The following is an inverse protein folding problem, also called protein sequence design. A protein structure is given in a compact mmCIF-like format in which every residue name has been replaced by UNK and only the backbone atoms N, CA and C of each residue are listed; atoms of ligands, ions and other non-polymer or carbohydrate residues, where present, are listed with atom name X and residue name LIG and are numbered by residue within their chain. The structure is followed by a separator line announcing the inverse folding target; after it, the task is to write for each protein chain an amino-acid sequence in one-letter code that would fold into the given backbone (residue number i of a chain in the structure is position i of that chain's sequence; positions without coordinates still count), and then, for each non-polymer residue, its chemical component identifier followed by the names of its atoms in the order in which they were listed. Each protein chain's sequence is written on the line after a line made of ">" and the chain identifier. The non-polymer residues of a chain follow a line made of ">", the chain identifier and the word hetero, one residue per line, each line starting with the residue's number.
data_IF_356982148931
#
_entry.id   IF_356982148931
#
_cell.length_a   1.000
_cell.length_b   1.000
_cell.length_c   1.000
_cell.angle_alpha   90.00
_cell.angle_beta   90.00
_cell.angle_gamma   90.00
#
_symmetry.space_group_name_H-M   'P 1'
#
loop_
_entity.id
_entity.type
_entity.pdbx_description
1 polymer ?
#
# COMPACT_ATOMS: atom_id res chain seq x y z
N UNK A 1 8.59 13.16 -1.27
CA UNK A 1 8.82 12.92 -3.15
C UNK A 1 8.43 13.95 -4.03
N UNK A 2 9.10 14.28 -4.93
CA UNK A 2 8.38 15.11 -5.97
C UNK A 2 7.77 14.46 -7.26
N UNK A 3 6.81 13.62 -7.11
CA UNK A 3 6.27 12.65 -7.88
C UNK A 3 6.00 13.41 -8.91
N UNK A 4 4.86 14.94 -8.78
CA UNK A 4 4.41 15.48 -9.83
C UNK A 4 5.84 16.31 -11.05
N UNK A 5 6.64 16.56 -10.26
CA UNK A 5 8.08 17.19 -11.43
C UNK A 5 8.40 16.17 -12.34
N UNK A 6 8.57 14.87 -11.28
CA UNK A 6 8.87 13.47 -12.18
C UNK A 6 7.96 12.98 -13.59
N UNK A 7 6.81 13.08 -13.37
CA UNK A 7 6.06 13.13 -14.50
C UNK A 7 5.88 13.81 -15.22
N UNK A 8 6.15 15.27 -15.36
CA UNK A 8 6.04 16.65 -15.94
C UNK A 8 7.79 15.86 -17.18
N UNK A 9 9.17 15.30 -16.61
CA UNK A 9 10.35 15.01 -17.30
C UNK A 9 9.98 13.75 -17.81
N UNK A 10 9.05 12.86 -17.77
CA UNK A 10 8.69 11.43 -18.48
C UNK A 10 8.19 11.56 -20.26
N UNK A 11 9.19 11.03 -20.93
CA UNK A 11 8.64 11.10 -22.61
C UNK A 11 7.76 9.90 -23.04
N UNK A 12 7.21 10.07 -24.24
CA UNK A 12 6.87 8.50 -24.58
C UNK A 12 7.65 7.43 -24.73
N UNK A 13 8.96 7.63 -24.80
CA UNK A 13 9.90 6.44 -25.17
C UNK A 13 9.84 5.95 -23.13
N UNK A 14 10.36 7.21 -22.38
CA UNK A 14 10.38 6.44 -20.70
C UNK A 14 9.34 5.84 -20.57
N UNK A 15 8.16 6.48 -20.70
CA UNK A 15 6.99 4.95 -20.28
C UNK A 15 7.30 3.82 -20.83
N UNK A 16 7.55 4.13 -22.13
CA UNK A 16 7.27 2.56 -22.89
C UNK A 16 8.81 1.67 -22.16
N UNK A 17 9.76 2.39 -21.88
CA UNK A 17 10.82 0.92 -20.88
C UNK A 17 10.20 0.94 -19.32
N UNK A 18 9.63 1.74 -18.95
CA UNK A 18 9.27 1.35 -17.53
C UNK A 18 7.81 0.40 -17.67
N UNK A 19 7.11 0.45 -18.51
CA UNK A 19 6.74 -0.21 -19.13
C UNK A 19 6.93 -1.55 -19.13
N UNK A 20 7.68 -2.17 -20.11
CA UNK A 20 8.58 -2.66 -20.55
C UNK A 20 9.43 -3.91 -19.10
N UNK A 21 9.86 -2.52 -18.06
CA UNK A 21 10.49 -3.33 -16.74
C UNK A 21 9.65 -3.86 -15.91
N UNK A 22 8.22 -3.23 -15.51
CA UNK A 22 7.61 -3.13 -15.12
C UNK A 22 6.63 -4.82 -15.43
N UNK A 23 6.47 -5.16 -16.36
CA UNK A 23 5.71 -6.65 -17.07
C UNK A 23 6.43 -7.58 -16.97
N UNK A 24 8.20 -7.53 -16.91
CA UNK A 24 9.17 -8.48 -16.73
C UNK A 24 9.63 -9.07 -15.35
N UNK A 25 9.46 -7.74 -14.63
CA UNK A 25 9.27 -7.93 -12.29
C UNK A 25 9.38 -9.02 -11.91
N UNK A 26 8.49 -10.12 -12.35
CA UNK A 26 7.94 -10.98 -11.80
C UNK A 26 8.88 -12.01 -12.32
N UNK A 27 9.45 -12.43 -13.23
CA UNK A 27 10.47 -12.99 -13.57
C UNK A 27 12.26 -12.87 -13.28
N UNK A 28 12.32 -11.37 -13.26
CA UNK A 28 13.72 -10.61 -13.33
C UNK A 28 13.55 -9.87 -11.64
N UNK A 29 14.52 -9.82 -10.87
CA UNK A 29 15.16 -8.44 -10.44
C UNK A 29 15.48 -7.40 -10.83
N UNK A 30 16.80 -7.61 -11.45
CA UNK A 30 17.05 -6.39 -13.06
C UNK A 30 16.67 -7.10 -13.90
N UNK A 31 15.86 -6.37 -14.99
CA UNK A 31 15.37 -7.07 -16.19
C UNK A 31 16.29 -6.50 -17.08
N UNK A 32 16.91 -7.48 -18.04
CA UNK A 32 18.11 -7.23 -19.07
C UNK A 32 17.65 -6.08 -20.23
N UNK A 33 18.66 -5.83 -20.06
CA UNK A 33 18.27 -4.57 -21.53
C UNK A 33 18.09 -5.24 -22.76
N UNK A 34 18.57 -6.31 -23.47
CA UNK A 34 18.01 -6.79 -24.52
C UNK A 34 16.39 -7.13 -24.37
N UNK A 35 15.75 -7.49 -23.28
CA UNK A 35 14.54 -7.83 -23.05
C UNK A 35 13.58 -6.58 -22.74
N UNK A 36 14.25 -5.56 -22.22
CA UNK A 36 13.84 -4.15 -22.08
C UNK A 36 14.03 -3.50 -23.68
N UNK A 37 14.63 -3.61 -24.25
CA UNK A 37 14.39 -3.09 -25.63
C UNK A 37 13.69 -3.92 -26.77
N UNK A 38 13.55 -4.96 -26.38
CA UNK A 38 12.70 -5.84 -27.64
C UNK A 38 11.25 -5.62 -27.29
N UNK A 39 10.64 -5.65 -25.64
CA UNK A 39 9.71 -5.38 -25.63
C UNK A 39 9.48 -3.70 -25.45
N UNK A 40 9.79 -2.73 -25.15
CA UNK A 40 9.85 -1.64 -25.27
C UNK A 40 9.35 -1.23 -27.06
N UNK A 41 10.29 -2.20 -28.22
CA UNK A 41 10.50 -1.82 -29.09
C UNK A 41 11.40 -0.25 -29.70
N UNK A 42 12.56 -0.18 -28.30
CA UNK A 42 13.15 0.45 -29.15
C UNK A 42 14.78 0.01 -28.64
N UNK A 43 15.94 0.36 -29.61
CA UNK A 43 17.35 0.26 -30.25
C UNK A 43 17.81 -0.07 -28.52
N UNK A 44 18.80 -0.82 -28.48
CA UNK A 44 19.41 -1.26 -27.51
C UNK A 44 20.28 0.39 -26.77
N UNK A 45 21.00 1.11 -27.98
CA UNK A 45 22.13 2.16 -27.15
C UNK A 45 20.97 3.03 -27.04
N UNK A 46 19.95 3.65 -27.59
CA UNK A 46 18.94 4.50 -27.22
C UNK A 46 18.12 3.91 -26.05
N UNK A 47 17.53 2.77 -26.06
CA UNK A 47 16.95 2.00 -24.37
C UNK A 47 18.03 2.52 -23.45
N UNK A 48 19.47 1.52 -23.27
CA UNK A 48 20.82 2.44 -22.16
C UNK A 48 20.85 3.79 -22.09
N UNK A 49 20.30 4.51 -23.65
CA UNK A 49 20.75 5.97 -22.90
C UNK A 49 19.43 6.70 -21.94
N UNK A 50 18.31 6.19 -22.21
CA UNK A 50 17.10 6.34 -21.96
C UNK A 50 17.26 5.98 -19.96
N UNK A 51 17.53 4.55 -19.99
CA UNK A 51 17.72 4.19 -18.25
C UNK A 51 18.69 4.74 -17.78
N UNK A 52 19.52 5.15 -18.49
CA UNK A 52 20.71 6.34 -17.58
C UNK A 52 20.15 7.85 -17.28
N UNK A 53 19.45 7.83 -17.99
CA UNK A 53 18.37 9.42 -17.84
C UNK A 53 17.26 8.74 -16.48
N UNK A 54 17.06 7.99 -16.75
CA UNK A 54 16.28 7.27 -15.28
C UNK A 54 16.61 7.10 -13.85
N UNK A 55 17.64 6.15 -14.03
CA UNK A 55 18.45 6.18 -13.56
C UNK A 55 18.67 7.54 -12.26
N UNK A 56 19.92 8.68 -13.46
CA UNK A 56 19.95 9.77 -12.93
C UNK A 56 19.03 10.99 -12.26
N UNK A 57 17.60 10.37 -12.38
CA UNK A 57 16.36 10.61 -11.66
C UNK A 57 15.85 9.92 -10.42
N UNK A 58 16.46 8.56 -10.71
CA UNK A 58 16.51 7.76 -9.29
C UNK A 58 15.28 7.27 -10.09
N UNK A 59 14.56 7.01 -11.13
CA UNK A 59 13.31 6.37 -10.95
C UNK A 59 13.63 4.74 -11.40
N UNK A 60 14.61 4.28 -12.24
CA UNK A 60 15.42 2.93 -11.92
C UNK A 60 16.46 3.08 -11.21
N UNK A 61 17.01 1.81 -10.82
CA UNK A 61 18.25 1.61 -10.51
C UNK A 61 18.95 0.07 -11.35
N UNK A 62 20.08 0.88 -12.08
CA UNK A 62 21.13 -0.15 -13.47
C UNK A 62 22.26 -1.09 -12.55
N UNK A 63 21.98 -2.13 -12.81
CA UNK A 63 22.99 -3.04 -12.33
C UNK A 63 23.81 -3.59 -13.87
N UNK A 64 25.76 -3.79 -13.76
CA UNK A 64 26.18 -4.33 -14.80
C UNK A 64 26.98 -5.59 -14.45
N UNK A 65 26.21 -6.10 -13.16
CA UNK A 65 27.44 -7.09 -12.64
C UNK A 65 27.34 -8.27 -13.39
N UNK A 66 26.32 -9.10 -14.03
CA UNK A 66 26.71 -10.42 -14.72
C UNK A 66 26.16 -10.21 -15.79
N UNK A 67 24.92 -9.50 -15.91
CA UNK A 67 24.57 -8.56 -17.20
C UNK A 67 24.09 -7.19 -17.21
N UNK A 68 23.83 -6.13 -18.39
CA UNK A 68 22.89 -5.24 -17.94
C UNK A 68 21.61 -5.18 -17.79
N UNK A 69 21.24 -4.86 -16.85
CA UNK A 69 19.90 -4.61 -16.55
C UNK A 69 19.47 -3.86 -15.46
N UNK A 70 17.66 -3.53 -15.14
CA UNK A 70 17.06 -2.27 -14.38
C UNK A 70 15.91 -2.36 -14.10
N UNK A 71 16.02 -2.31 -12.59
CA UNK A 71 14.81 -2.54 -11.99
C UNK A 71 13.85 -0.91 -11.35
N UNK A 72 12.80 -1.20 -10.89
CA UNK A 72 12.30 0.39 -10.12
C UNK A 72 13.26 0.45 -8.91
N UNK A 73 13.42 1.89 -8.66
CA UNK A 73 13.16 2.48 -6.97
C UNK A 73 11.50 2.53 -7.25
N UNK A 74 11.46 2.80 -5.92
CA UNK A 74 10.01 2.98 -5.08
C UNK A 74 9.44 4.55 -5.84
N UNK A 75 10.78 5.39 -5.91
CA UNK A 75 10.06 6.69 -6.61
C UNK A 75 9.55 6.30 -7.97
N UNK A 76 10.08 5.25 -9.11
CA UNK A 76 9.91 5.16 -10.16
C UNK A 76 8.67 4.28 -10.74
N UNK A 77 8.63 2.83 -9.54
CA UNK A 77 7.44 2.51 -9.61
C UNK A 77 6.03 2.94 -8.81
N UNK A 78 5.85 4.18 -8.56
CA UNK A 78 5.47 4.67 -7.73
C UNK A 78 4.70 5.50 -8.88
N UNK A 79 5.74 6.03 -9.59
CA UNK A 79 5.56 7.42 -10.70
C UNK A 79 4.70 6.35 -11.67
N UNK A 80 4.79 5.21 -12.29
CA UNK A 80 4.45 4.30 -12.93
C UNK A 80 3.43 3.92 -12.77
N UNK A 81 2.89 3.56 -11.42
CA UNK A 81 1.75 3.47 -10.99
C UNK A 81 0.23 4.45 -11.24
N UNK A 82 1.20 5.90 -10.66
CA UNK A 82 0.43 6.40 -11.11
C UNK A 82 -0.01 6.82 -12.44
N UNK A 83 0.83 6.49 -13.50
CA UNK A 83 0.85 7.09 -14.78
C UNK A 83 -0.41 6.34 -15.39
N UNK A 84 -0.17 5.10 -14.88
CA UNK A 84 -1.57 4.00 -15.05
C UNK A 84 -2.95 4.62 -14.56
N UNK A 85 -3.38 4.99 -13.60
CA UNK A 85 -3.98 5.48 -12.55
C UNK A 85 -4.28 6.60 -13.76
N UNK A 86 -3.42 7.86 -14.15
CA UNK A 86 -4.11 9.26 -15.02
C UNK A 86 -4.95 8.60 -16.47
N UNK A 87 -3.51 7.25 -16.71
CA UNK A 87 -4.07 6.95 -18.61
C UNK A 87 -5.67 5.99 -18.26
N UNK A 88 -6.04 5.47 -17.31
CA UNK A 88 -7.42 4.98 -16.86
C UNK A 88 -8.08 5.95 -16.92
N UNK A 89 -8.28 7.10 -16.60
CA UNK A 89 -9.23 8.33 -16.04
C UNK A 89 -9.55 8.13 -14.56
N UNK A 90 -8.79 7.87 -14.07
CA UNK A 90 -8.96 7.39 -12.68
C UNK A 90 -8.06 8.53 -11.51
N UNK A 91 -7.54 8.97 -11.91
CA UNK A 91 -6.61 10.23 -11.31
C UNK A 91 -6.18 11.36 -12.57
N UNK A 92 -6.78 12.39 -11.90
CA UNK A 92 -6.58 13.87 -12.74
C UNK A 92 -5.58 14.70 -12.42
N UNK A 93 -5.48 15.16 -11.29
CA UNK A 93 -4.14 15.67 -10.89
C UNK A 93 -3.80 14.77 -9.14
N UNK A 94 -2.80 14.84 -9.32
CA UNK A 94 -1.93 14.88 -7.78
C UNK A 94 -1.59 15.85 -7.02
N UNK A 95 -2.26 15.71 -6.24
CA UNK A 95 -1.72 16.96 -4.43
C UNK A 95 -0.19 16.85 -4.07
N UNK A 96 -0.70 17.14 -2.72
CA UNK A 96 0.47 17.42 -1.54
C UNK A 96 0.45 15.80 -1.14
N UNK A 97 1.65 15.81 -0.64
CA UNK A 97 2.21 14.43 0.31
C UNK A 97 1.75 14.82 1.62
N UNK A 98 0.52 13.78 2.04
CA UNK A 98 -0.28 13.96 3.32
C UNK A 98 0.63 12.82 4.57
N UNK A 99 1.64 11.78 4.14
CA UNK A 99 2.10 11.37 5.07
C UNK A 99 3.06 10.49 4.61
N UNK A 100 4.25 10.27 5.00
CA UNK A 100 4.91 9.42 4.49
C UNK A 100 5.98 8.60 5.50
N UNK A 101 5.28 7.24 5.77
CA UNK A 101 6.11 6.26 6.90
C UNK A 101 7.21 5.28 6.45
N UNK A 102 7.47 4.35 6.80
CA UNK A 102 8.01 2.96 6.27
C UNK A 102 7.63 2.06 5.00
N UNK A 103 6.38 2.16 5.55
CA UNK A 103 5.34 0.83 4.35
C UNK A 103 5.19 1.79 3.28
N UNK A 104 4.50 2.80 3.47
CA UNK A 104 4.02 4.09 2.44
C UNK A 104 4.23 5.41 2.63
N UNK A 105 3.63 5.93 0.93
CA UNK A 105 3.48 6.97 1.01
C UNK A 105 2.24 7.64 0.79
N UNK A 106 1.70 8.37 1.28
CA UNK A 106 0.11 9.05 1.12
C UNK A 106 0.33 10.36 0.33
N UNK A 107 -0.67 10.37 -0.95
CA UNK A 107 -0.83 11.85 -1.03
C UNK A 107 -2.42 11.95 -1.44
N UNK A 108 -3.07 13.26 -1.14
CA UNK A 108 -4.42 13.53 -1.51
C UNK A 108 -3.64 13.78 -3.32
N UNK A 109 -5.17 14.17 -4.05
CA UNK A 109 -5.47 13.64 -5.41
C UNK A 109 -6.86 14.25 -6.13
N UNK A 110 -6.95 14.28 -6.82
CA UNK A 110 -8.32 15.04 -7.47
C UNK A 110 -8.42 13.74 -8.85
N UNK A 111 -9.88 13.23 -8.91
CA UNK A 111 -10.55 12.97 -9.95
C UNK A 111 -11.96 13.15 -10.49
N UNK A 112 -11.98 13.44 -12.01
CA UNK A 112 -13.04 13.60 -12.19
C UNK A 112 -14.54 12.93 -12.12
N UNK A 113 -13.84 11.77 -11.73
CA UNK A 113 -14.84 10.75 -11.17
C UNK A 113 -15.47 10.59 -9.88
N UNK A 114 -14.19 10.42 -9.43
CA UNK A 114 -14.27 10.18 -7.58
C UNK A 114 -14.37 11.63 -6.72
N UNK A 115 -14.33 12.44 -7.25
CA UNK A 115 -13.58 13.89 -6.80
C UNK A 115 -12.54 13.86 -6.12
N UNK A 116 -12.47 14.22 -4.53
CA UNK A 116 -10.84 14.25 -3.48
C UNK A 116 -11.09 12.88 -3.12
N UNK A 117 -9.45 12.76 -3.48
CA UNK A 117 -9.08 11.05 -3.25
C UNK A 117 -7.91 10.81 -2.76
N UNK A 118 -7.31 9.59 -2.27
CA UNK A 118 -6.28 9.34 -1.86
C UNK A 118 -5.69 8.39 -2.62
N UNK A 119 -3.92 8.51 -2.92
CA UNK A 119 -3.86 7.63 -3.24
C UNK A 119 -2.56 6.97 -2.26
N UNK A 120 -2.26 6.00 -2.36
CA UNK A 120 -1.14 5.57 -0.58
C UNK A 120 -0.46 4.57 -2.32
N UNK A 121 0.92 4.53 -1.67
CA UNK A 121 1.49 4.21 -2.53
C UNK A 121 2.85 3.56 -1.39
N UNK A 122 2.63 2.18 -1.80
CA UNK A 122 3.38 1.29 -0.70
C UNK A 122 4.99 0.77 -1.05
N UNK A 123 6.10 0.50 0.08
CA UNK A 123 7.07 0.46 0.14
C UNK A 123 7.50 -0.81 0.93
N UNK A 124 6.75 -1.79 0.99
CA UNK A 124 6.77 -3.20 1.22
C UNK A 124 8.45 -3.36 0.87
N UNK A 125 9.46 -4.20 1.83
CA UNK A 125 10.62 -4.38 1.56
C UNK A 125 11.60 -3.52 1.24
N UNK A 126 11.57 -1.91 0.88
CA UNK A 126 12.39 -0.70 0.68
C UNK A 126 13.31 -1.05 1.85
N UNK A 127 12.84 -0.83 2.79
CA UNK A 127 14.40 -0.46 4.20
C UNK A 127 14.76 -1.79 4.50
N UNK A 128 14.48 -3.01 4.15
CA UNK A 128 14.88 -4.50 4.67
C UNK A 128 16.13 -4.81 4.12
N UNK A 129 15.64 -4.30 2.15
CA UNK A 129 16.45 -4.44 1.32
C UNK A 129 17.54 -3.67 0.84
N UNK A 130 17.80 -2.46 2.25
CA UNK A 130 18.82 -1.71 2.26
C UNK A 130 19.83 -2.19 3.50
N UNK A 131 19.17 -2.52 4.03
CA UNK A 131 20.33 -3.87 4.88
C UNK A 131 20.38 -5.37 4.35
N UNK A 132 19.79 -5.88 3.75
CA UNK A 132 19.86 -7.32 3.06
C UNK A 132 20.89 -7.68 1.67
N UNK A 133 21.01 -6.11 1.50
CA UNK A 133 22.05 -6.09 0.55
C UNK A 133 23.46 -7.08 0.80
N UNK A 134 23.75 -7.66 1.65
CA UNK A 134 25.30 -8.22 1.75
C UNK A 134 24.86 -9.49 1.75
N UNK A 135 23.75 -10.23 1.78
CA UNK A 135 23.89 -11.67 2.04
C UNK A 135 22.58 -12.62 0.68
N UNK A 136 22.42 -11.94 -0.06
CA UNK A 136 21.47 -12.97 -1.10
C UNK A 136 22.00 -14.01 -2.60
N UNK A 137 21.49 -15.21 -2.12
CA UNK A 137 21.29 -15.88 -3.51
C UNK A 137 19.74 -15.50 -4.49
N UNK A 138 20.44 -16.26 -5.55
CA UNK A 138 19.03 -16.35 -6.97
C UNK A 138 17.57 -16.97 -5.74
N UNK A 139 16.51 -16.50 -5.92
CA UNK A 139 15.06 -16.41 -5.10
C UNK A 139 14.40 -15.58 -4.59
N UNK A 140 14.92 -14.81 -3.55
CA UNK A 140 14.11 -13.65 -2.99
C UNK A 140 13.51 -12.73 -4.15
N UNK A 141 12.12 -12.47 -3.77
CA UNK A 141 11.14 -11.50 -4.46
C UNK A 141 11.74 -10.39 -4.61
N UNK A 142 12.03 -9.28 -5.72
CA UNK A 142 12.45 -8.15 -5.43
C UNK A 142 11.10 -7.35 -4.54
N UNK A 143 11.69 -6.24 -4.30
CA UNK A 143 10.61 -5.68 -3.59
C UNK A 143 10.02 -5.03 -4.06
N UNK A 144 10.13 -4.43 -5.51
CA UNK A 144 8.77 -4.27 -6.03
C UNK A 144 7.86 -4.99 -6.53
N UNK A 145 8.09 -6.04 -6.33
CA UNK A 145 6.86 -7.10 -6.61
C UNK A 145 5.61 -7.25 -5.40
N UNK A 146 6.89 -7.26 -4.05
CA UNK A 146 6.28 -7.47 -2.35
C UNK A 146 5.91 -5.79 -2.59
N UNK A 147 5.71 -4.69 -3.03
CA UNK A 147 5.27 -3.73 -2.93
C UNK A 147 3.84 -3.95 -3.27
N UNK A 148 4.03 -4.23 -4.57
CA UNK A 148 2.72 -4.55 -5.89
C UNK A 148 1.55 -5.35 -4.94
N UNK A 149 2.58 -6.80 -3.88
CA UNK A 149 1.04 -7.12 -3.71
C UNK A 149 0.70 -7.12 -2.34
N UNK A 150 1.34 -5.81 -1.72
CA UNK A 150 0.78 -5.31 -0.32
C UNK A 150 -0.20 -4.51 -1.04
N UNK A 151 0.60 -3.40 -2.06
CA UNK A 151 -1.06 -2.92 -2.31
C UNK A 151 -2.57 -3.75 -3.23
N UNK A 152 -1.91 -4.78 -3.49
CA UNK A 152 -3.03 -5.88 -4.31
C UNK A 152 -4.15 -6.25 -3.35
N UNK A 153 -2.96 -6.49 -1.99
CA UNK A 153 -3.85 -7.40 -0.61
C UNK A 153 -4.59 -5.85 0.08
N UNK A 154 -4.25 -4.88 0.49
CA UNK A 154 -4.93 -3.94 0.73
C UNK A 154 -6.07 -3.94 -0.10
N UNK A 155 -6.44 -3.30 -1.62
CA UNK A 155 -7.32 -3.09 -2.62
C UNK A 155 -8.64 -4.33 -1.95
N UNK A 156 -8.12 -5.94 -2.80
CA UNK A 156 -8.68 -6.91 -2.15
C UNK A 156 -9.40 -6.81 -0.98
N UNK A 157 -8.71 -7.17 0.05
CA UNK A 157 -9.61 -6.76 1.53
C UNK A 157 -10.37 -5.58 1.94
N UNK A 158 -10.53 -4.27 1.27
CA UNK A 158 -11.30 -3.39 0.89
C UNK A 158 -12.59 -2.98 0.29
N UNK A 159 -11.97 -3.88 -0.56
CA UNK A 159 -13.52 -4.81 -1.33
C UNK A 159 -14.50 -5.37 -1.09
N UNK A 160 -13.54 -6.71 -0.31
CA UNK A 160 -14.71 -6.83 0.44
C UNK A 160 -15.56 -6.87 1.53
N UNK A 161 -14.71 -5.58 2.10
CA UNK A 161 -14.95 -4.71 3.09
C UNK A 161 -16.31 -3.77 3.04
N UNK A 162 -16.33 -3.24 1.65
CA UNK A 162 -17.75 -1.93 0.88
C UNK A 162 -18.59 -2.14 1.83
N UNK A 163 -18.74 -1.06 2.35
CA UNK A 163 -20.13 -1.36 3.12
C UNK A 163 -19.60 -1.03 4.58
N UNK A 164 -18.83 -1.01 4.99
CA UNK A 164 -18.37 -0.90 6.50
C UNK A 164 -17.70 0.17 6.47
N UNK A 165 -17.06 0.37 7.98
CA UNK A 165 -16.27 1.28 8.91
C UNK A 165 -14.51 1.66 7.48
N UNK A 166 -14.82 1.09 6.61
CA UNK A 166 -13.19 1.36 5.80
C UNK A 166 -13.46 2.35 4.41
N UNK A 167 -12.54 3.19 3.95
CA UNK A 167 -12.50 3.66 2.96
C UNK A 167 -13.01 2.95 1.92
N UNK A 168 -13.89 3.99 1.02
CA UNK A 168 -14.20 3.39 -0.14
C UNK A 168 -13.41 3.53 -1.04
N UNK A 169 -12.42 2.33 -1.81
CA UNK A 169 -12.06 1.78 -2.66
C UNK A 169 -12.01 2.14 -3.57
N UNK A 170 -11.32 2.69 -5.25
CA UNK A 170 -11.87 3.40 -6.67
C UNK A 170 -10.65 2.31 -7.18
N UNK A 171 -9.67 2.35 -6.80
CA UNK A 171 -8.52 1.13 -8.18
C UNK A 171 -7.22 0.64 -7.30
N UNK A 172 -6.72 -0.12 -8.21
CA UNK A 172 -5.30 -0.36 -7.81
C UNK A 172 -4.50 -0.55 -9.20
N UNK A 173 -3.14 -0.02 -8.97
CA UNK A 173 -2.36 -0.24 -10.00
C UNK A 173 -0.89 -0.39 -9.82
N UNK A 174 -0.24 -1.33 -9.79
CA UNK A 174 1.18 -1.06 -9.37
C UNK A 174 1.42 -1.53 -7.75
N UNK A 175 1.89 -0.47 -7.37
CA UNK A 175 2.16 -0.01 -5.69
C UNK A 175 1.04 0.56 -5.55
N UNK A 176 -0.03 1.25 -6.00
CA UNK A 176 -0.70 2.31 -5.58
C UNK A 176 -2.56 1.73 -5.67
N UNK A 177 -2.71 2.52 -4.34
CA UNK A 177 -4.35 1.98 -4.14
C UNK A 177 -4.68 3.68 -4.00
N UNK A 178 -5.88 3.63 -4.89
CA UNK A 178 -6.85 4.97 -4.89
C UNK A 178 -8.31 4.74 -4.14
N UNK A 179 -8.10 5.74 -2.90
CA UNK A 179 -9.11 5.53 -1.90
C UNK A 179 -9.92 6.42 -1.92
N UNK A 180 -11.26 6.96 -1.08
CA UNK A 180 -11.71 7.69 -0.43
C UNK A 180 -10.92 8.81 0.36
N UNK A 181 -10.91 9.85 0.79
CA UNK A 181 -10.21 10.67 1.40
C UNK A 181 -11.14 10.64 2.54
N UNK A 182 -10.60 10.24 3.70
CA UNK A 182 -11.08 10.17 5.10
C UNK A 182 -11.02 11.50 5.72
N UNK A 183 -12.00 12.97 6.49
CA UNK A 183 -11.69 13.79 6.77
C UNK A 183 -11.55 13.26 8.47
N UNK A 184 -10.23 12.61 9.07
CA UNK A 184 -10.51 11.98 10.48
C UNK A 184 -9.22 12.26 11.20
N UNK A 185 -9.09 11.85 11.92
CA UNK A 185 -7.82 11.81 13.14
C UNK A 185 -7.26 10.64 13.54
N UNK A 186 -6.07 9.66 13.24
CA UNK A 186 -5.62 8.82 13.88
C UNK A 186 -5.99 8.71 15.32
N UNK A 187 -6.51 7.92 16.01
CA UNK A 187 -7.09 7.30 17.14
C UNK A 187 -5.89 8.07 18.34
N UNK A 188 -4.96 7.71 17.95
CA UNK A 188 -3.91 7.82 19.12
C UNK A 188 -3.27 9.58 19.32
N UNK A 189 -4.02 10.42 18.30
CA UNK A 189 -4.20 11.98 18.02
C UNK A 189 -5.61 12.62 18.90
N UNK A 190 -6.17 11.54 19.21
CA UNK A 190 -7.42 12.63 19.48
C UNK A 190 -7.68 11.60 21.35
N UNK A 191 -8.31 12.57 21.89
CA UNK A 191 -9.10 12.49 23.54
C UNK A 191 -10.43 11.97 22.88
N UNK A 192 -11.04 11.14 23.19
CA UNK A 192 -11.93 10.32 22.96
C UNK A 192 -13.31 10.58 24.54
N UNK A 193 -14.28 11.20 24.54
CA UNK A 193 -15.39 11.48 25.31
C UNK A 193 -15.64 10.06 25.44
N UNK A 194 -16.09 9.37 25.20
CA UNK A 194 -16.58 8.01 25.84
C UNK A 194 -15.86 6.84 25.15
N UNK A 195 -14.72 7.01 25.85
CA UNK A 195 -13.93 5.32 25.06
C UNK A 195 -14.23 4.08 24.93
N UNK A 196 -15.23 3.65 26.36
CA UNK A 196 -16.01 2.04 25.86
C UNK A 196 -16.83 2.25 25.11
N UNK A 197 -17.65 3.21 24.19
CA UNK A 197 -18.37 3.24 22.91
C UNK A 197 -17.31 3.38 21.71
N UNK A 198 -16.58 4.17 22.00
CA UNK A 198 -15.66 3.91 20.72
C UNK A 198 -14.67 2.56 20.43
N UNK A 199 -14.26 1.67 21.78
CA UNK A 199 -13.90 0.51 21.38
C UNK A 199 -15.48 -0.85 21.05
N UNK A 200 -16.49 -0.08 21.65
CA UNK A 200 -17.30 -1.17 20.95
C UNK A 200 -17.92 -1.49 19.66
N UNK A 201 -17.61 -0.16 18.92
CA UNK A 201 -17.38 0.42 18.05
C UNK A 201 -16.59 -0.49 16.77
N UNK A 202 -15.71 -0.22 17.26
CA UNK A 202 -13.94 -1.07 16.72
C UNK A 202 -14.61 -2.53 16.33
N UNK A 203 -14.67 -3.36 17.85
CA UNK A 203 -14.59 -4.46 17.56
C UNK A 203 -16.08 -4.56 17.16
N UNK A 204 -17.04 -4.27 17.01
CA UNK A 204 -18.33 -4.88 16.52
C UNK A 204 -17.92 -4.38 14.43
N UNK A 205 -17.24 -3.75 14.36
CA UNK A 205 -16.75 -3.44 12.66
C UNK A 205 -15.24 -4.78 12.42
N UNK A 206 -14.63 -5.08 13.99
CA UNK A 206 -13.83 -6.14 13.40
C UNK A 206 -14.51 -7.26 13.11
N UNK A 207 -15.98 -7.55 13.89
CA UNK A 207 -16.58 -8.60 13.63
C UNK A 207 -17.14 -8.80 12.27
N UNK A 208 -17.92 -7.89 12.03
CA UNK A 208 -18.16 -7.08 10.44
C UNK A 208 -17.54 -7.90 9.46
N UNK A 209 -16.14 -7.99 9.81
CA UNK A 209 -14.79 -8.24 8.96
C UNK A 209 -14.66 -9.62 8.79
N UNK A 210 -14.89 -10.05 9.91
CA UNK A 210 -14.75 -11.38 10.45
C UNK A 210 -15.66 -12.30 9.45
N UNK A 211 -16.90 -11.56 9.59
CA UNK A 211 -18.39 -12.16 8.81
C UNK A 211 -17.66 -12.41 7.65
N UNK A 212 -17.60 -10.81 6.95
CA UNK A 212 -16.93 -10.88 5.32
C UNK A 212 -15.65 -11.78 4.96
N UNK A 213 -15.08 -12.61 5.54
CA UNK A 213 -13.63 -13.02 5.83
C UNK A 213 -12.26 -12.84 5.93
N UNK A 214 -12.25 -11.61 6.45
CA UNK A 214 -11.02 -10.95 6.47
C UNK A 214 -10.62 -10.69 7.72
N UNK A 215 -9.48 -10.46 8.16
CA UNK A 215 -8.81 -10.06 9.44
C UNK A 215 -7.81 -9.11 9.32
N UNK A 216 -7.74 -8.00 9.95
CA UNK A 216 -7.08 -6.60 9.68
C UNK A 216 -5.62 -7.27 9.58
N UNK A 217 -4.92 -7.74 10.34
CA UNK A 217 -4.00 -8.18 10.35
C UNK A 217 -2.67 -7.29 11.11
N UNK A 218 -3.15 -5.87 11.46
CA UNK A 218 -2.45 -4.83 12.15
C UNK A 218 -3.31 -4.33 13.07
N UNK A 219 -4.37 -4.48 13.30
CA UNK A 219 -4.96 -3.16 14.25
C UNK A 219 -4.40 -2.64 15.29
N UNK A 220 -4.20 -1.47 15.17
CA UNK A 220 -4.00 -0.55 16.26
C UNK A 220 -4.34 0.93 16.27
N UNK A 221 -3.92 1.56 17.41
CA UNK A 221 -4.67 3.01 17.66
C UNK A 221 -4.09 3.92 16.61
N UNK A 222 -2.89 3.49 15.77
CA UNK A 222 -2.38 4.22 14.60
C UNK A 222 -3.36 3.86 13.11
N UNK A 223 -4.41 2.75 12.87
CA UNK A 223 -5.06 2.65 11.96
C UNK A 223 -6.58 2.12 11.98
N UNK A 224 -6.66 3.05 13.19
CA UNK A 224 -7.77 3.70 13.34
C UNK A 224 -8.02 4.93 13.24
N UNK A 225 -8.87 5.52 12.45
CA UNK A 225 -9.14 7.29 12.43
C UNK A 225 -10.58 7.23 12.98
N UNK A 226 -10.58 8.79 13.62
CA UNK A 226 -11.99 9.17 14.15
C UNK A 226 -12.46 9.91 14.19
N UNK A 227 -13.41 10.68 13.74
CA UNK A 227 -14.43 12.15 13.66
C UNK A 227 -15.88 11.77 14.46
N UNK A 228 -16.19 13.32 14.71
CA UNK A 228 -17.57 13.24 15.15
C UNK A 228 -18.74 12.46 14.45
N UNK A 229 -18.05 11.88 13.39
CA UNK A 229 -19.19 11.38 11.96
C UNK A 229 -18.91 9.87 12.54
N UNK A 230 -17.93 9.40 13.41
CA UNK A 230 -18.18 8.24 13.21
C UNK A 230 -16.81 7.68 13.32
N UNK A 231 -16.21 5.92 12.97
CA UNK A 231 -14.52 5.09 12.72
C UNK A 231 -14.73 5.00 11.45
N UNK A 232 -13.32 4.82 11.11
CA UNK A 232 -12.82 4.17 10.05
C UNK A 232 -11.21 3.10 10.20
N UNK A 233 -11.12 1.91 9.93
CA UNK A 233 -10.72 1.07 10.02
C UNK A 233 -9.21 1.15 8.73
N UNK A 234 -8.34 1.43 9.08
CA UNK A 234 -7.23 1.87 7.46
C UNK A 234 -6.04 0.96 7.54
N UNK A 235 -5.25 0.63 6.69
CA UNK A 235 -3.94 0.09 6.54
C UNK A 235 -3.98 -1.67 6.55
N UNK A 236 -4.72 -2.10 5.53
CA UNK A 236 -5.10 -3.83 4.94
C UNK A 236 -3.88 -4.46 4.31
N UNK A 237 -2.88 -4.08 4.18
CA UNK A 237 -1.82 -4.57 3.61
C UNK A 237 -1.25 -5.86 4.25
N UNK A 238 -1.43 -5.75 5.59
CA UNK A 238 -1.33 -7.26 5.80
C UNK A 238 -2.25 -8.30 6.86
N UNK A 239 -3.72 -7.80 5.88
CA UNK A 239 -4.96 -8.45 6.94
C UNK A 239 -4.69 -10.10 5.43
N UNK A 240 -5.47 -11.15 6.19
CA UNK A 240 -5.66 -12.72 6.05
C UNK A 240 -7.00 -12.86 5.99
N UNK A 241 -7.34 -14.00 4.98
CA UNK A 241 -8.37 -14.52 4.66
C UNK A 241 -8.71 -15.44 6.07
N UNK A 242 -9.85 -15.29 6.85
CA UNK A 242 -10.45 -16.18 7.40
C UNK A 242 -10.51 -17.57 6.96
N UNK A 243 -9.48 -18.55 7.49
CA UNK A 243 -9.47 -19.65 7.07
C UNK A 243 -7.56 -20.08 6.53
N UNK A 244 -7.01 -18.60 6.07
CA UNK A 244 -5.55 -19.23 5.75
C UNK A 244 -4.61 -19.16 7.33
N UNK A 245 -3.52 -20.12 7.03
CA UNK A 245 -2.80 -20.40 8.38
C UNK A 245 -2.51 -19.27 9.43
N UNK A 246 -3.01 -19.34 10.11
CA UNK A 246 -2.75 -18.25 11.66
C UNK A 246 -4.02 -17.63 11.55
N UNK A 247 -4.66 -17.37 10.82
CA UNK A 247 -5.71 -16.70 10.85
C UNK A 247 -5.98 -15.99 12.16
N UNK A 248 -6.45 -17.18 13.07
CA UNK A 248 -7.46 -17.27 14.55
C UNK A 248 -6.36 -16.09 15.75
N UNK A 249 -4.80 -16.24 15.57
CA UNK A 249 -4.15 -16.05 16.38
C UNK A 249 -3.52 -14.51 15.72
N UNK A 250 -4.13 -13.88 14.82
CA UNK A 250 -3.90 -12.57 14.03
C UNK A 250 -5.30 -12.22 14.61
N UNK A 251 -6.86 -12.47 14.56
CA UNK A 251 -7.55 -11.88 14.94
C UNK A 251 -7.29 -11.75 16.58
N UNK A 252 -7.31 -12.91 17.15
CA UNK A 252 -6.56 -12.36 18.86
C UNK A 252 -5.70 -11.51 18.78
N UNK A 253 -4.55 -11.28 18.44
CA UNK A 253 -3.72 -10.61 18.27
C UNK A 253 -4.33 -8.97 18.08
N UNK A 254 -4.71 -8.67 17.09
CA UNK A 254 -5.86 -7.36 16.59
C UNK A 254 -6.33 -6.71 17.95
N UNK A 255 -7.48 -8.09 18.24
CA UNK A 255 -8.27 -7.86 19.56
C UNK A 255 -7.72 -7.41 20.80
N UNK A 256 -6.71 -8.03 21.17
CA UNK A 256 -6.01 -8.03 22.29
C UNK A 256 -5.21 -6.58 22.29
N UNK A 257 -4.32 -6.14 20.96
CA UNK A 257 -3.60 -5.05 21.01
C UNK A 257 -4.82 -4.01 21.28
N UNK A 258 -5.94 -3.40 20.45
CA UNK A 258 -6.91 -2.27 20.45
C UNK A 258 -7.51 -2.29 22.08
N UNK A 259 -8.04 -3.21 22.39
CA UNK A 259 -8.60 -3.37 24.03
C UNK A 259 -6.79 -3.22 24.98
N UNK A 260 -5.59 -3.95 24.79
CA UNK A 260 -5.04 -2.92 25.41
C UNK A 260 -4.35 -1.75 25.67
N UNK A 261 -4.74 -0.94 24.20
CA UNK A 261 -4.43 0.33 24.30
C UNK A 261 -5.54 1.17 24.81
N UNK A 262 -6.92 0.87 24.56
CA UNK A 262 -8.07 1.67 25.84
C UNK A 262 -7.62 1.27 27.06
N UNK A 263 -7.79 0.07 27.65
CA UNK A 263 -7.66 0.03 28.81
C UNK A 263 -5.93 0.53 29.51
N UNK A 264 -4.72 0.79 28.72
CA UNK A 264 -3.93 1.77 29.23
C UNK A 264 -4.36 3.65 29.09
N UNK A 265 -4.76 4.21 27.67
CA UNK A 265 -5.02 5.05 27.84
C UNK A 265 -6.22 5.76 28.71
N UNK A 266 -7.44 4.91 28.98
CA UNK A 266 -8.67 5.01 29.00
C UNK A 266 -8.92 4.55 30.12
N UNK A 267 -8.63 3.71 30.41
CA UNK A 267 -8.83 2.76 31.79
C UNK A 267 -10.21 1.88 31.87
N UNK A 268 -10.69 1.64 30.21
CA UNK A 268 -11.69 0.67 30.39
C UNK A 268 -11.63 -0.52 30.44
N UNK A 269 -12.64 -1.24 31.16
CA UNK A 269 -12.61 -2.34 31.58
C UNK A 269 -13.20 -3.37 30.59
N UNK A 270 -12.47 -4.06 29.73
CA UNK A 270 -12.70 -4.73 28.42
C UNK A 270 -12.24 -6.63 28.52
N UNK A 271 -12.95 -7.33 28.62
CA UNK A 271 -12.13 -8.97 28.69
C UNK A 271 -12.14 -9.15 27.47
N UNK A 272 -10.74 -9.09 27.13
CA UNK A 272 -10.16 -9.45 25.87
C UNK A 272 -10.69 -11.42 25.43
N UNK A 273 -10.89 -11.58 25.90
CA UNK A 273 -11.61 -13.44 25.87
C UNK A 273 -12.87 -13.36 25.28
N UNK A 274 -13.94 -12.55 25.91
CA UNK A 274 -14.97 -12.47 26.01
C UNK A 274 -15.31 -11.51 24.60
N UNK A 275 -14.46 -10.79 24.17
CA UNK A 275 -14.46 -10.22 23.11
C UNK A 275 -14.39 -10.64 21.72
N UNK A 276 -13.22 -11.78 21.93
CA UNK A 276 -12.78 -12.62 20.89
C UNK A 276 -13.84 -13.79 20.71
N UNK A 277 -14.88 -14.46 21.93
CA UNK A 277 -15.70 -15.38 21.78
C UNK A 277 -17.02 -15.22 21.06
N UNK A 278 -17.45 -13.21 21.44
CA UNK A 278 -18.57 -12.49 20.59
C UNK A 278 -17.95 -13.14 19.43
N UNK A 279 -16.77 -12.24 19.03
CA UNK A 279 -16.63 -11.82 17.18
C UNK A 279 -16.81 -13.66 16.95
N UNK A 280 -16.29 -14.31 17.26
CA UNK A 280 -16.06 -15.97 16.74
C UNK A 280 -17.62 -16.31 16.60
N UNK A 281 -18.92 -16.13 17.27
CA UNK A 281 -19.85 -16.38 17.71
C UNK A 281 -20.64 -15.96 16.63
N UNK A 282 -21.03 -14.64 16.45
CA UNK A 282 -21.68 -13.82 15.31
C UNK A 282 -21.36 -14.49 13.85
#
# INVERSE_FOLDING_TARGET
>A
MNIAELYGKMGKHSWRIMDAIFKNLWDYEYVPLQLISSHARIGEEKARNILKYLSDLRVVQNRQKDYEGSTFTFIGLSLYSLHRLVRSGKVDAIGKLMGEGKESAVFNCYSEKFGECVVKFHKVGHTSFKKVKEKRDYGDLHFSVLAIRSARNEFRALQKLQGLAVPKVYAWEGNAVLMELIDAKELYRVRVENPDEVLDMILEEVAKFYHRGIVHGDLSQYNVLVSEEGIWIIDFPQSVEVGEEGWREILERDVRNIITYFSRTYRTEKDINSAIDRILQE
#
